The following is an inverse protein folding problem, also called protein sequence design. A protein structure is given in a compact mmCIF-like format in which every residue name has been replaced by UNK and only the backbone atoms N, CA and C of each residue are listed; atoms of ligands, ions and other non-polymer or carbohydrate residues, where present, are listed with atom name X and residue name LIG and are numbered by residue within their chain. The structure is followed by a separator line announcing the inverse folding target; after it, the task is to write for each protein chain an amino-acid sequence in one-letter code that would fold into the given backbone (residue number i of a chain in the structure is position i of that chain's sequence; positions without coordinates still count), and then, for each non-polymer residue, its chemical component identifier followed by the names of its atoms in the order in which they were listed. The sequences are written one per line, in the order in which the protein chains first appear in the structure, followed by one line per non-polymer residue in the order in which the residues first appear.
data_IF_415357375514
#
_entry.id   IF_415357375514
#
_cell.length_a   1.000
_cell.length_b   1.000
_cell.length_c   1.000
_cell.angle_alpha   90.00
_cell.angle_beta   90.00
_cell.angle_gamma   90.00
#
_symmetry.space_group_name_H-M   'P 1'
#
loop_
_entity.id
_entity.type
_entity.pdbx_description
1 polymer ?
#
# COMPACT_ATOMS: atom_id res chain seq x y z
N UNK A 1 -5.85 -1.11 -8.19
CA UNK A 1 -5.17 -0.77 -9.83
C UNK A 1 -3.91 -0.92 -10.27
N UNK A 2 -4.10 -2.80 -9.69
CA UNK A 2 -2.82 -3.18 -10.26
C UNK A 2 -1.97 -3.18 -11.73
N UNK A 3 -2.94 -2.63 -12.58
CA UNK A 3 -3.18 -2.94 -13.93
C UNK A 3 -2.32 -1.83 -14.60
N UNK A 4 -2.86 -0.68 -13.94
CA UNK A 4 -2.64 0.58 -14.78
C UNK A 4 -0.76 0.84 -14.84
N UNK A 5 -0.21 -0.40 -13.98
CA UNK A 5 1.07 -0.08 -13.62
C UNK A 5 2.15 -0.96 -14.07
N UNK A 6 3.08 -0.12 -15.24
CA UNK A 6 4.09 -1.16 -16.62
C UNK A 6 4.94 -1.51 -15.47
N UNK A 7 5.30 -1.53 -14.36
CA UNK A 7 6.67 -1.70 -13.27
C UNK A 7 5.86 -2.29 -12.41
N UNK A 8 6.44 -3.88 -11.70
CA UNK A 8 6.61 -4.49 -10.43
C UNK A 8 6.84 -3.29 -9.31
N UNK A 9 7.80 -2.51 -9.02
CA UNK A 9 8.40 -1.35 -8.45
C UNK A 9 7.65 -0.53 -8.03
N UNK A 10 6.46 -0.39 -9.02
CA UNK A 10 5.69 0.84 -8.80
C UNK A 10 4.82 0.32 -7.96
N UNK A 11 4.33 -0.69 -7.55
CA UNK A 11 3.10 -1.82 -7.12
C UNK A 11 3.73 -1.66 -5.78
N UNK A 12 5.38 -2.27 -5.63
CA UNK A 12 6.20 -2.12 -4.62
C UNK A 12 6.06 -1.22 -3.36
N UNK A 13 5.94 0.30 -4.14
CA UNK A 13 5.99 1.04 -3.50
C UNK A 13 4.83 1.75 -2.71
N UNK A 14 3.65 1.40 -3.42
CA UNK A 14 2.54 1.21 -2.93
C UNK A 14 2.70 0.67 -1.66
N UNK A 15 2.95 -0.87 -1.41
CA UNK A 15 2.80 -1.82 -0.56
C UNK A 15 4.12 -1.57 0.39
N UNK A 16 4.96 -0.61 0.13
CA UNK A 16 6.30 0.07 1.73
C UNK A 16 5.00 1.50 2.00
N UNK A 17 5.03 2.05 0.99
CA UNK A 17 3.56 3.44 1.91
C UNK A 17 2.79 2.69 2.67
N UNK A 18 2.15 1.70 2.04
CA UNK A 18 1.01 1.78 3.16
C UNK A 18 1.16 0.56 4.82
N UNK A 19 2.77 -0.27 4.43
CA UNK A 19 3.51 -0.54 5.96
C UNK A 19 4.21 0.63 6.15
N UNK A 20 4.41 1.76 6.10
CA UNK A 20 4.40 2.90 7.36
C UNK A 20 2.95 3.50 7.46
N UNK A 21 2.09 3.73 6.46
CA UNK A 21 0.58 4.14 7.28
C UNK A 21 0.01 3.03 8.44
N UNK A 22 0.20 1.82 8.03
CA UNK A 22 -0.13 0.87 9.16
C UNK A 22 0.86 0.94 10.58
N UNK A 23 2.47 1.52 9.80
CA UNK A 23 3.03 1.68 11.30
C UNK A 23 2.59 3.19 12.38
N UNK A 24 2.03 3.76 11.63
CA UNK A 24 1.36 5.33 11.92
C UNK A 24 0.02 5.15 12.73
N UNK A 25 -0.74 4.25 11.76
CA UNK A 25 -2.41 4.13 12.42
C UNK A 25 -2.14 2.50 12.85
N UNK A 26 -2.48 1.88 13.58
CA UNK A 26 -2.82 0.48 14.31
C UNK A 26 -4.08 0.26 13.32
N UNK A 27 -3.91 -0.59 12.32
CA UNK A 27 -5.34 -1.04 11.68
C UNK A 27 -6.81 -1.51 12.42
N UNK A 28 -5.36 -2.19 13.51
CA UNK A 28 -6.99 -3.19 14.51
C UNK A 28 -7.83 -2.38 15.33
N UNK A 29 -6.72 -1.46 16.08
CA UNK A 29 -7.19 -0.06 16.66
C UNK A 29 -8.41 0.49 16.25
N UNK A 30 -8.42 1.18 14.84
CA UNK A 30 -8.71 1.64 14.08
C UNK A 30 -10.11 0.79 13.55
N UNK A 31 -9.97 -0.40 13.60
CA UNK A 31 -11.11 -1.08 13.23
C UNK A 31 -12.11 -1.40 14.71
N UNK A 32 -11.62 -1.36 15.71
CA UNK A 32 -11.92 -0.78 17.25
C UNK A 32 -12.67 -0.08 17.60
N UNK A 33 -12.21 1.11 17.13
CA UNK A 33 -12.85 1.92 17.39
C UNK A 33 -14.45 3.03 16.33
N UNK A 34 -14.10 1.96 14.99
CA UNK A 34 -15.40 1.98 14.28
C UNK A 34 -16.53 0.96 14.73
N UNK A 35 -16.01 -0.25 15.12
CA UNK A 35 -17.09 -0.89 15.89
C UNK A 35 -17.62 -0.76 16.89
N UNK A 36 -16.45 -0.22 18.29
CA UNK A 36 -16.90 0.41 19.63
C UNK A 36 -16.96 -0.79 20.62
N UNK A 37 -17.10 -0.65 21.55
CA UNK A 37 -16.39 -1.71 23.01
C UNK A 37 -17.15 -3.31 23.15
N UNK A 38 -18.34 -3.16 22.61
CA UNK A 38 -18.37 -3.79 22.72
C UNK A 38 -18.47 -5.38 21.39
N UNK A 39 -17.63 -4.75 20.39
CA UNK A 39 -16.63 -5.73 19.35
C UNK A 39 -15.52 -6.26 19.77
N UNK A 40 -14.88 -5.28 20.36
CA UNK A 40 -13.56 -5.42 21.16
C UNK A 40 -13.85 -6.46 22.46
N UNK A 41 -14.73 -6.58 22.79
CA UNK A 41 -15.10 -7.59 24.24
C UNK A 41 -15.30 -9.11 23.38
N UNK A 42 -16.56 -8.25 22.14
CA UNK A 42 -16.59 -10.11 21.43
C UNK A 42 -15.80 -10.33 20.96
N UNK A 43 -14.00 -9.99 20.11
CA UNK A 43 -13.55 -10.26 19.53
C UNK A 43 -12.16 -11.12 20.93
N UNK A 44 -12.35 -10.00 22.00
CA UNK A 44 -11.72 -10.75 23.21
C UNK A 44 -11.97 -11.81 23.71
N UNK A 45 -13.29 -12.33 23.67
CA UNK A 45 -13.91 -13.24 24.54
C UNK A 45 -14.24 -14.69 23.75
N UNK A 46 -14.09 -14.18 22.58
CA UNK A 46 -15.07 -15.60 20.89
C UNK A 46 -13.69 -15.35 20.17
N UNK A 47 -12.81 -14.98 20.30
CA UNK A 47 -11.42 -14.32 18.95
C UNK A 47 -12.08 -14.17 17.61
N UNK A 48 -13.51 -13.87 17.32
CA UNK A 48 -14.50 -13.43 16.26
C UNK A 48 -15.04 -12.18 16.16
N UNK A 49 -14.92 -11.49 14.75
CA UNK A 49 -15.51 -10.37 14.37
C UNK A 49 -17.18 -11.16 13.55
N UNK A 50 -18.21 -10.14 13.62
CA UNK A 50 -19.65 -10.04 12.49
C UNK A 50 -19.03 -9.92 11.04
N UNK A 51 -19.31 -10.56 9.85
CA UNK A 51 -19.14 -9.97 9.14
C UNK A 51 -19.18 -8.54 8.30
N UNK A 52 -21.07 -8.68 8.59
CA UNK A 52 -21.45 -7.53 8.49
C UNK A 52 -20.76 -6.46 9.48
N UNK A 53 -19.97 -6.54 10.23
CA UNK A 53 -19.11 -5.13 10.70
C UNK A 53 -17.89 -5.24 10.13
N UNK A 54 -16.75 -6.46 9.70
CA UNK A 54 -15.91 -6.12 8.81
C UNK A 54 -15.92 -5.45 7.12
N UNK A 55 -17.36 -5.82 6.69
CA UNK A 55 -18.30 -5.26 5.28
C UNK A 55 -17.99 -4.03 5.38
N UNK A 56 -18.74 -3.38 6.67
CA UNK A 56 -18.96 -2.06 6.71
C UNK A 56 -17.94 -1.43 7.40
N UNK A 57 -17.01 -1.62 7.59
CA UNK A 57 -15.24 -0.99 7.91
C UNK A 57 -14.99 -0.94 7.11
N UNK A 58 -14.85 -1.90 6.01
CA UNK A 58 -14.14 -2.53 4.78
C UNK A 58 -14.74 -1.10 3.55
N UNK A 59 -16.09 -0.68 3.42
CA UNK A 59 -16.60 0.32 3.33
C UNK A 59 -15.94 2.00 3.67
N UNK A 60 -15.90 2.41 4.58
CA UNK A 60 -15.44 3.29 5.15
C UNK A 60 -13.89 3.34 4.60
N UNK A 61 -13.37 2.00 5.19
CA UNK A 61 -11.25 2.42 4.41
C UNK A 61 -11.61 2.85 2.87
N UNK A 62 -12.45 2.20 1.92
CA UNK A 62 -12.11 2.08 0.43
C UNK A 62 -12.88 4.02 0.46
N UNK A 63 -13.90 4.54 1.46
CA UNK A 63 -14.50 6.25 1.10
C UNK A 63 -12.99 7.37 1.63
N UNK A 64 -12.18 6.41 2.60
CA UNK A 64 -11.17 7.50 3.44
C UNK A 64 -10.09 7.83 2.62
N UNK A 65 -9.49 8.49 2.00
CA UNK A 65 -8.01 9.19 1.49
C UNK A 65 -7.78 8.64 2.67
N UNK A 66 -6.24 8.20 1.94
CA UNK A 66 -5.05 7.54 2.82
C UNK A 66 -4.49 8.65 3.31
N UNK A 67 -3.82 8.65 4.83
CA UNK A 67 -3.14 9.42 5.26
C UNK A 67 -1.86 9.86 4.22
N UNK A 68 -1.64 11.12 4.26
CA UNK A 68 0.23 11.43 3.82
C UNK A 68 1.34 10.60 4.69
N UNK A 69 2.22 9.89 4.05
CA UNK A 69 3.25 9.27 4.24
C UNK A 69 4.10 10.34 4.35
N UNK A 70 5.29 10.65 5.18
CA UNK A 70 6.12 11.26 5.31
C UNK A 70 7.47 11.15 4.24
N UNK A 71 7.50 12.26 3.52
CA UNK A 71 8.70 11.53 2.44
C UNK A 71 10.27 11.81 3.25
N UNK A 72 10.44 12.04 4.10
CA UNK A 72 12.03 11.68 4.52
C UNK A 72 11.84 10.06 4.67
N UNK A 73 10.91 8.93 5.57
CA UNK A 73 11.10 8.41 5.99
C UNK A 73 10.29 7.39 4.81
N UNK A 74 9.56 7.85 3.85
CA UNK A 74 9.48 7.13 2.74
C UNK A 74 10.22 6.60 1.89
N UNK A 75 11.60 7.64 1.92
CA UNK A 75 12.45 7.59 0.80
C UNK A 75 13.69 6.81 1.97
N UNK A 76 13.44 6.48 2.98
CA UNK A 76 14.37 5.88 4.21
C UNK A 76 13.55 4.62 3.38
N UNK A 77 12.64 4.89 3.62
CA UNK A 77 11.86 2.98 3.40
C UNK A 77 12.39 2.46 2.07
N UNK A 78 12.02 2.88 1.11
CA UNK A 78 12.57 2.74 -0.36
C UNK A 78 14.10 2.28 -0.52
N UNK A 79 14.92 3.03 0.50
CA UNK A 79 16.36 3.12 0.22
C UNK A 79 17.24 1.63 0.80
N UNK A 80 15.93 1.03 2.24
CA UNK A 80 16.16 0.35 2.68
C UNK A 80 15.73 -1.33 2.06
N UNK A 81 14.59 -0.99 1.04
CA UNK A 81 14.27 -1.77 0.17
C UNK A 81 15.30 -2.31 -0.68
N UNK A 82 15.76 -1.70 -1.44
CA UNK A 82 16.53 -1.31 -2.16
C UNK A 82 15.64 -1.37 -3.77
N UNK A 83 14.19 -0.92 -3.56
CA UNK A 83 13.44 -0.41 -4.29
C UNK A 83 13.58 1.27 -5.15
N UNK A 84 13.63 1.43 -5.94
CA UNK A 84 13.64 2.88 -6.75
C UNK A 84 12.04 3.65 -6.67
N UNK A 85 11.92 4.73 -5.76
CA UNK A 85 11.15 5.51 -5.47
C UNK A 85 10.23 6.23 -6.52
N UNK A 86 11.18 6.37 -7.52
CA UNK A 86 10.62 6.81 -8.76
C UNK A 86 9.23 6.36 -9.77
N UNK A 87 9.56 4.73 -9.94
CA UNK A 87 8.18 4.67 -10.75
C UNK A 87 6.95 4.66 -9.80
N UNK A 88 7.06 4.40 -8.00
CA UNK A 88 6.24 4.79 -7.56
C UNK A 88 5.47 6.25 -7.95
N UNK A 89 6.28 7.46 -7.51
CA UNK A 89 6.33 8.68 -7.77
C UNK A 89 5.31 9.37 -8.56
N UNK A 90 6.07 8.31 -9.65
CA UNK A 90 5.27 8.41 -11.25
C UNK A 90 3.66 8.03 -11.26
N UNK A 91 3.55 6.62 -10.58
CA UNK A 91 2.09 6.04 -10.33
C UNK A 91 1.18 6.88 -9.56
N UNK A 92 1.95 7.79 -8.84
CA UNK A 92 1.26 8.38 -8.19
C UNK A 92 0.50 10.13 -8.81
N UNK A 93 1.41 10.30 -9.95
CA UNK A 93 1.69 11.79 -10.79
C UNK A 93 2.16 10.96 -12.00
N UNK A 94 1.73 10.95 -12.76
CA UNK A 94 2.28 10.52 -14.64
C UNK A 94 3.61 12.05 -14.95
N UNK A 95 2.66 13.17 -14.52
CA UNK A 95 3.64 14.85 -14.86
C UNK A 95 4.87 14.25 -13.93
N UNK A 96 4.51 14.06 -12.69
CA UNK A 96 5.45 13.76 -11.81
C UNK A 96 5.79 15.16 -11.01
N UNK A 97 4.35 16.50 -11.39
CA UNK A 97 4.98 17.55 -10.83
C UNK A 97 4.65 17.44 -9.18
N UNK A 98 3.78 16.77 -8.75
CA UNK A 98 3.33 17.37 -7.51
C UNK A 98 4.18 16.10 -6.44
N UNK A 99 5.11 15.14 -7.34
CA UNK A 99 5.99 14.33 -6.69
C UNK A 99 7.55 14.20 -6.98
N UNK A 100 7.72 15.34 -7.50
CA UNK A 100 8.89 15.63 -7.81
C UNK A 100 10.35 15.36 -6.96
N UNK A 101 9.77 16.18 -5.55
CA UNK A 101 10.54 15.52 -4.46
C UNK A 101 10.83 13.85 -4.17
N UNK A 102 10.55 13.32 -4.45
CA UNK A 102 10.42 11.87 -4.65
C UNK A 102 11.31 11.16 -5.73
N UNK A 103 11.17 11.89 -6.93
CA UNK A 103 12.14 11.58 -7.96
C UNK A 103 13.07 12.06 -8.04
N UNK A 104 13.72 13.39 -7.28
CA UNK A 104 14.96 14.20 -7.21
C UNK A 104 15.77 13.35 -6.29
N UNK A 105 15.03 13.08 -5.34
CA UNK A 105 15.92 12.34 -4.24
C UNK A 105 16.16 10.94 -3.88
N UNK A 106 15.06 10.14 -5.23
CA UNK A 106 15.50 8.59 -5.13
C UNK A 106 17.01 8.36 -4.85
N UNK A 107 16.80 7.42 -3.60
CA UNK A 107 18.17 7.40 -2.62
C UNK A 107 18.74 5.97 -3.64
N UNK A 108 17.87 5.08 -4.56
CA UNK A 108 18.23 3.83 -4.85
C UNK A 108 18.89 3.77 -6.82
N UNK A 109 19.70 3.54 -7.24
CA UNK A 109 20.29 3.86 -8.52
C UNK A 109 19.75 2.71 -9.10
N UNK A 110 19.79 2.60 -10.30
CA UNK A 110 18.75 1.89 -11.16
C UNK A 110 19.50 0.73 -11.19
N UNK A 111 20.61 0.99 -11.09
CA UNK A 111 22.23 -0.28 -11.55
C UNK A 111 22.15 -0.99 -10.24
N UNK A 112 21.59 -0.01 -9.15
CA UNK A 112 21.74 -1.07 -7.37
C UNK A 112 20.35 -1.74 -7.33
N UNK A 113 18.84 -1.46 -7.91
CA UNK A 113 18.19 -1.61 -7.77
C UNK A 113 17.74 -2.99 -7.37
N UNK A 114 16.92 -3.58 -6.20
CA UNK A 114 16.96 -4.96 -6.41
C UNK A 114 15.27 -5.37 -7.57
N UNK A 115 15.21 -6.16 -8.17
CA UNK A 115 14.59 -6.84 -8.72
C UNK A 115 13.53 -7.26 -7.77
N UNK A 116 12.17 -6.73 -7.96
CA UNK A 116 11.00 -6.92 -7.10
C UNK A 116 10.25 -8.34 -7.18
N UNK A 117 10.05 -8.33 -8.43
CA UNK A 117 9.40 -9.75 -8.91
C UNK A 117 9.93 -9.69 -10.68
N UNK A 118 10.15 -11.17 -10.80
CA UNK A 118 10.47 -11.64 -11.88
C UNK A 118 9.68 -11.57 -13.14
N UNK A 119 9.42 -11.07 -13.98
CA UNK A 119 8.74 -10.46 -15.02
C UNK A 119 7.26 -11.60 -15.77
N UNK A 120 8.02 -13.35 -15.37
CA UNK A 120 6.68 -14.17 -15.34
C UNK A 120 5.66 -14.19 -14.20
N UNK A 121 6.15 -14.27 -12.56
CA UNK A 121 5.60 -14.48 -11.90
C UNK A 121 4.47 -12.42 -11.74
N UNK A 122 5.35 -11.35 -12.78
CA UNK A 122 4.61 -10.32 -12.75
C UNK A 122 3.49 -10.29 -13.39
N UNK A 123 3.41 -11.11 -14.53
CA UNK A 123 2.47 -11.16 -15.62
C UNK A 123 1.08 -12.42 -15.19
N UNK A 124 1.73 -13.39 -14.24
CA UNK A 124 1.15 -13.96 -13.31
C UNK A 124 0.05 -13.25 -12.46
N UNK A 125 0.60 -12.50 -12.11
CA UNK A 125 0.10 -11.53 -11.00
C UNK A 125 -1.00 -10.41 -11.01
N UNK A 126 -0.37 -10.02 -12.53
CA UNK A 126 -1.18 -9.37 -13.39
C UNK A 126 -2.94 -9.97 -13.88
N UNK A 127 -2.56 -11.31 -14.37
CA UNK A 127 -3.94 -12.32 -14.57
C UNK A 127 -4.85 -13.07 -13.24
N UNK A 128 -4.14 -12.64 -12.05
CA UNK A 128 -4.82 -13.50 -11.34
C UNK A 128 -6.00 -12.32 -11.28
N UNK A 129 -6.08 -10.54 -11.15
CA UNK A 129 -6.35 -9.82 -10.75
C UNK A 129 -7.22 -9.22 -12.46
N UNK A 130 -7.29 -9.85 -13.36
CA UNK A 130 -7.89 -9.78 -14.59
C UNK A 130 -8.87 -10.57 -14.84
N UNK A 131 -8.60 -12.35 -13.98
CA UNK A 131 -9.11 -13.58 -14.39
C UNK A 131 -10.61 -13.41 -13.66
N UNK A 132 -10.62 -12.84 -12.36
CA UNK A 132 -11.82 -12.64 -11.51
C UNK A 132 -13.12 -12.06 -11.70
N UNK A 133 -12.68 -11.03 -12.97
CA UNK A 133 -14.03 -9.78 -13.40
C UNK A 133 -14.87 -10.19 -14.02
N UNK A 134 -15.27 -11.38 -14.44
CA UNK A 134 -16.43 -11.83 -14.89
C UNK A 134 -17.52 -12.59 -14.56
#
# INVERSE_FOLDING_TARGET
VVEDHDDPAAMAGFVLAEDLRRQARDPLSWLLEDLGWFAALRLILTGDLEEADLARHAETLVATPPAPVDSEALLARFAEAGVPATPYARALDITGESTLHLIEADPVEPLEAVPVLDDALWVGLQGICEGRGR
#
